data_IF_889319087977
#
_entry.id   IF_889319087977
#
_cell.length_a   1.000
_cell.length_b   1.000
_cell.length_c   1.000
_cell.angle_alpha   90.00
_cell.angle_beta   90.00
_cell.angle_gamma   90.00
#
_symmetry.space_group_name_H-M   'P 1'
#
loop_
_entity.id
_entity.type
_entity.pdbx_description
1 polymer ?
#
# COMPACT_ATOMS: atom_id res chain seq x y z
N UNK A 1 -4.22 -5.20 0.98
CA UNK A 1 -4.20 -6.31 0.07
C UNK A 1 -3.74 -5.99 -1.54
N UNK A 2 -3.98 -4.40 -1.51
CA UNK A 2 -3.27 -3.80 -2.93
C UNK A 2 -3.27 -2.28 -2.37
N UNK A 3 -1.81 -1.76 -2.80
CA UNK A 3 -1.58 0.13 -3.03
C UNK A 3 -0.53 0.25 -4.19
N UNK A 4 -0.86 1.07 -4.76
CA UNK A 4 -0.62 1.18 -6.05
C UNK A 4 -0.25 3.01 -6.48
N UNK A 5 0.27 3.34 -7.20
CA UNK A 5 0.38 4.75 -7.84
C UNK A 5 -0.11 4.95 -9.22
N UNK A 6 -0.96 5.56 -9.81
CA UNK A 6 -1.71 5.65 -10.72
C UNK A 6 -0.36 6.53 -12.16
N UNK A 7 0.23 7.19 -11.74
CA UNK A 7 1.89 7.83 -12.42
C UNK A 7 2.24 6.22 -13.25
N UNK A 8 2.24 6.73 -14.70
CA UNK A 8 3.17 5.79 -15.41
C UNK A 8 4.37 6.27 -15.90
N UNK A 9 5.05 7.51 -15.89
CA UNK A 9 6.26 7.78 -15.71
C UNK A 9 6.90 7.99 -14.04
N UNK A 10 7.13 7.22 -13.00
CA UNK A 10 6.90 7.73 -11.53
C UNK A 10 8.03 6.78 -11.48
N UNK A 11 9.38 7.65 -11.51
CA UNK A 11 10.83 6.97 -10.92
C UNK A 11 11.24 7.60 -9.66
N UNK A 12 11.76 6.67 -8.77
CA UNK A 12 12.39 7.30 -7.24
C UNK A 12 13.45 7.78 -7.90
N UNK A 13 14.41 8.07 -7.30
CA UNK A 13 15.98 8.68 -7.02
C UNK A 13 16.91 7.56 -7.50
N UNK A 14 16.49 6.19 -6.99
CA UNK A 14 17.45 4.87 -7.27
C UNK A 14 17.08 4.44 -8.77
N UNK A 15 16.63 5.04 -9.62
CA UNK A 15 16.11 4.63 -11.05
C UNK A 15 14.58 3.55 -11.10
N UNK A 16 14.24 3.24 -9.80
CA UNK A 16 12.89 2.25 -9.84
C UNK A 16 11.61 2.84 -10.19
N UNK A 17 10.99 2.47 -11.25
CA UNK A 17 9.82 2.42 -11.36
C UNK A 17 8.53 2.62 -10.31
N UNK A 18 8.07 3.17 -10.01
CA UNK A 18 7.55 3.32 -8.60
C UNK A 18 5.91 3.30 -8.82
N UNK A 19 5.39 3.90 -10.26
CA UNK A 19 4.38 4.25 -10.66
C UNK A 19 3.50 2.85 -11.15
N UNK A 20 2.31 2.57 -11.88
CA UNK A 20 1.64 2.00 -12.67
C UNK A 20 2.54 0.28 -12.44
N UNK A 21 3.67 0.16 -12.64
CA UNK A 21 4.42 -0.71 -12.39
C UNK A 21 5.09 -1.41 -10.99
N UNK A 22 4.42 -0.81 -10.02
CA UNK A 22 4.98 -1.49 -8.76
C UNK A 22 3.77 -1.46 -7.89
N UNK A 23 2.97 -2.87 -7.90
CA UNK A 23 1.94 -3.25 -6.58
C UNK A 23 2.65 -3.20 -4.81
N UNK A 24 2.53 -2.65 -4.46
CA UNK A 24 2.72 -2.72 -2.79
C UNK A 24 1.61 -3.45 -1.99
N UNK A 25 2.25 -4.83 -1.06
CA UNK A 25 0.79 -5.30 -0.16
C UNK A 25 1.27 -4.95 1.37
N UNK A 26 1.33 -4.76 2.02
CA UNK A 26 1.27 -4.24 3.47
C UNK A 26 0.45 -4.44 4.14
N UNK A 27 0.72 -4.72 5.69
CA UNK A 27 -0.21 -5.09 6.83
C UNK A 27 0.95 -3.63 7.71
N UNK A 28 -0.58 -2.62 8.31
CA UNK A 28 0.03 -2.01 9.08
C UNK A 28 -0.23 -2.33 10.80
N UNK A 29 0.60 -2.34 11.34
CA UNK A 29 0.33 -2.65 12.34
C UNK A 29 1.76 -2.45 13.59
N UNK A 30 1.53 -2.78 15.09
CA UNK A 30 2.22 -2.02 15.79
C UNK A 30 1.32 -1.28 17.19
N UNK A 31 2.31 -1.42 18.50
CA UNK A 31 1.79 -0.98 19.53
C UNK A 31 0.79 0.50 19.52
N UNK A 32 1.19 1.33 18.82
CA UNK A 32 1.11 2.63 18.40
C UNK A 32 1.16 3.79 17.19
N UNK A 33 0.86 4.71 16.45
CA UNK A 33 1.40 5.34 15.22
C UNK A 33 2.68 5.09 15.04
N UNK A 34 3.90 5.63 16.12
CA UNK A 34 5.23 5.95 16.17
C UNK A 34 5.89 4.59 15.87
N UNK A 35 5.32 3.52 16.69
CA UNK A 35 5.57 2.20 16.43
C UNK A 35 5.37 1.01 15.36
N UNK A 36 4.92 1.92 14.04
CA UNK A 36 3.75 1.17 13.24
C UNK A 36 5.07 0.33 12.35
N UNK A 37 4.97 -1.14 12.58
CA UNK A 37 5.99 -2.03 11.83
C UNK A 37 5.70 -2.71 10.45
N UNK A 38 5.59 -1.63 9.84
CA UNK A 38 4.58 -2.26 8.22
C UNK A 38 5.50 -2.81 7.20
N UNK A 39 6.95 -2.14 7.49
CA UNK A 39 8.00 -2.85 6.92
C UNK A 39 8.22 -4.41 7.32
N UNK A 40 8.16 -4.51 8.32
CA UNK A 40 8.15 -6.34 8.42
C UNK A 40 7.67 -6.88 7.98
N UNK A 41 6.19 -6.66 6.79
CA UNK A 41 5.55 -7.06 6.79
C UNK A 41 4.45 -6.31 5.31
N UNK A 42 5.71 -5.62 4.68
CA UNK A 42 5.86 -5.26 3.17
C UNK A 42 6.30 -5.94 1.77
N UNK A 43 5.41 -6.01 1.33
CA UNK A 43 6.30 -6.77 -0.52
C UNK A 43 5.59 -5.72 -1.18
N UNK A 44 6.62 -5.97 -2.30
CA UNK A 44 6.35 -4.92 -3.58
C UNK A 44 6.34 -6.24 -4.75
N UNK A 45 5.13 -6.14 -6.00
CA UNK A 45 5.37 -6.62 -6.89
C UNK A 45 5.76 -5.85 -7.96
N UNK A 46 6.24 -6.26 -9.43
CA UNK A 46 6.81 -5.00 -10.16
C UNK A 46 6.22 -5.87 -11.69
N UNK A 47 5.86 -5.24 -12.70
CA UNK A 47 5.64 -5.74 -13.73
C UNK A 47 5.73 -4.29 -14.83
N UNK A 48 6.90 -4.84 -15.57
CA UNK A 48 7.56 -3.79 -16.74
C UNK A 48 6.66 -3.32 -17.14
N UNK A 49 5.62 -3.52 -17.98
CA UNK A 49 4.48 -3.39 -18.85
C UNK A 49 3.86 -2.29 -18.00
N UNK A 50 3.66 -2.70 -16.75
CA UNK A 50 2.67 -1.94 -15.78
C UNK A 50 1.33 -2.80 -15.83
N UNK A 51 0.97 -2.91 -14.39
CA UNK A 51 -0.26 -3.54 -13.75
C UNK A 51 -1.83 -2.71 -14.74
N UNK A 52 -1.56 -1.22 -15.40
CA UNK A 52 -2.48 -0.63 -15.60
C UNK A 52 -3.01 -1.18 -17.47
N UNK A 53 -2.75 -1.82 -17.51
CA UNK A 53 -3.00 -2.37 -18.76
C UNK A 53 -3.91 -2.89 -18.93
N UNK A 54 -3.85 -4.32 -18.58
CA UNK A 54 -4.88 -4.94 -17.97
C UNK A 54 -5.95 -5.33 -17.08
N UNK A 55 -6.49 -5.98 -16.51
CA UNK A 55 -7.26 -6.25 -15.46
C UNK A 55 -6.33 -7.90 -14.67
N UNK A 56 -6.14 -7.35 -13.06
CA UNK A 56 -5.41 -8.39 -12.63
C UNK A 56 -6.04 -9.00 -11.08
N UNK A 57 -6.19 -9.99 -11.08
CA UNK A 57 -6.45 -10.94 -9.83
C UNK A 57 -5.53 -10.57 -8.49
N UNK A 58 -6.03 -9.62 -7.80
CA UNK A 58 -4.95 -9.82 -6.54
C UNK A 58 -5.91 -10.35 -5.56
N UNK A 59 -5.11 -11.20 -4.88
CA UNK A 59 -5.85 -12.23 -3.74
C UNK A 59 -5.21 -12.05 -2.16
N UNK A 60 -6.23 -12.53 -1.79
CA UNK A 60 -5.54 -12.07 0.10
C UNK A 60 -6.32 -13.75 0.43
N UNK A 61 -5.32 -14.41 0.81
CA UNK A 61 -5.86 -15.62 1.62
C UNK A 61 -5.11 -15.14 3.14
N UNK A 62 -6.31 -15.55 3.93
CA UNK A 62 -5.77 -14.99 5.74
C UNK A 62 -6.57 -15.86 6.45
N UNK A 63 -5.34 -16.91 7.28
CA UNK A 63 -6.13 -17.67 8.22
C UNK A 63 -5.41 -17.64 9.80
N UNK A 64 -5.58 -18.56 10.65
CA UNK A 64 -5.30 -18.04 12.28
C UNK A 64 -3.37 -18.57 12.07
N UNK A 65 -3.14 -19.18 11.08
CA UNK A 65 -1.72 -19.24 11.09
C UNK A 65 -0.80 -18.23 10.36
N UNK A 66 -1.28 -17.93 8.81
CA UNK A 66 -0.59 -17.18 7.92
C UNK A 66 -1.95 -16.07 7.34
N UNK A 67 -0.78 -15.13 6.57
CA UNK A 67 -1.74 -14.08 5.90
C UNK A 67 -0.82 -14.23 4.46
N UNK A 68 -1.48 -14.76 3.25
CA UNK A 68 -0.79 -14.58 1.86
C UNK A 68 -1.27 -13.60 1.12
N UNK A 69 -0.16 -13.48 0.25
CA UNK A 69 -0.61 -12.03 -1.08
C UNK A 69 -0.26 -12.50 -2.43
N UNK A 70 -1.32 -12.82 -3.24
CA UNK A 70 -1.03 -13.31 -4.76
C UNK A 70 -1.23 -12.42 -5.95
N UNK A 71 -1.12 -12.46 -6.82
CA UNK A 71 -1.73 -11.60 -8.06
C UNK A 71 -1.79 -12.74 -8.93
N UNK A 72 -2.75 -13.10 -9.65
CA UNK A 72 -2.61 -13.96 -10.53
C UNK A 72 -2.71 -15.47 -10.54
N UNK A 73 -2.82 -15.70 -9.50
CA UNK A 73 -2.79 -17.00 -8.55
C UNK A 73 -1.05 -17.20 -8.57
N UNK A 74 -0.06 -16.12 -8.66
CA UNK A 74 0.74 -16.33 -8.07
C UNK A 74 1.75 -15.27 -7.08
N UNK A 75 1.91 -16.44 -5.78
CA UNK A 75 2.72 -15.94 -4.61
C UNK A 75 3.64 -14.91 -5.00
N UNK A 76 2.99 -13.56 -4.15
CA UNK A 76 4.21 -12.53 -4.17
C UNK A 76 5.27 -12.25 -2.50
N UNK A 77 3.96 -12.88 -1.47
CA UNK A 77 4.60 -13.15 -0.12
C UNK A 77 3.47 -13.80 1.17
N UNK A 78 4.07 -14.00 1.74
CA UNK A 78 3.44 -14.89 3.16
C UNK A 78 3.85 -14.35 4.60
N UNK A 79 3.23 -13.96 5.35
CA UNK A 79 3.31 -13.36 6.75
C UNK A 79 3.08 -14.99 7.42
N UNK A 80 4.26 -15.37 8.05
CA UNK A 80 3.92 -16.40 8.93
C UNK A 80 4.64 -16.02 10.34
N UNK A 81 3.84 -15.17 11.22
CA UNK A 81 4.16 -15.18 12.90
C UNK A 81 4.57 -16.27 13.47
N UNK A 82 5.72 -15.74 14.22
CA UNK A 82 5.95 -16.37 15.54
C UNK A 82 5.10 -17.22 16.31
N UNK A 83 5.54 -18.54 17.24
CA UNK A 83 4.82 -18.54 18.33
C UNK A 83 3.84 -17.74 18.97
N UNK A 84 5.03 -16.39 19.89
CA UNK A 84 4.05 -15.46 20.45
C UNK A 84 3.75 -14.65 19.38
N UNK A 85 3.28 -14.72 18.39
CA UNK A 85 2.49 -13.53 17.12
C UNK A 85 3.30 -12.95 17.08
N UNK A 86 2.59 -11.68 16.09
CA UNK A 86 3.01 -10.29 15.92
C UNK A 86 3.82 -9.58 16.65
N UNK A 87 2.87 -9.73 18.11
CA UNK A 87 3.88 -9.33 19.96
C UNK A 87 5.37 -9.44 19.39
N UNK A 88 6.08 -10.74 19.04
CA UNK A 88 7.07 -11.39 18.78
C UNK A 88 8.07 -11.19 17.77
N UNK A 89 6.98 -11.24 16.66
CA UNK A 89 7.95 -10.20 15.65
C UNK A 89 7.86 -8.53 15.23
N UNK A 90 7.44 -7.92 16.38
CA UNK A 90 7.48 -6.71 16.88
C UNK A 90 9.05 -6.83 17.42
N UNK A 91 9.78 -7.39 18.63
CA UNK A 91 10.91 -7.43 18.97
C UNK A 91 11.54 -5.74 19.79
N UNK A 92 9.52 -5.38 19.85
CA UNK A 92 9.96 -4.59 21.05
C UNK A 92 9.95 -4.44 22.94
N UNK A 93 10.17 -5.30 23.16
CA UNK A 93 10.87 -6.06 24.47
C UNK A 93 11.66 -5.08 24.94
N UNK A 94 12.07 -4.54 24.72
CA UNK A 94 13.43 -3.82 25.03
C UNK A 94 12.92 -2.19 25.08
N UNK A 95 12.18 -1.82 24.75
CA UNK A 95 11.73 -0.55 24.78
C UNK A 95 10.30 -0.36 25.70
N UNK A 96 9.96 -1.51 26.73
CA UNK A 96 9.05 -1.09 27.87
C UNK A 96 7.92 -0.99 27.35
N UNK A 97 7.68 -1.04 26.40
CA UNK A 97 5.98 -1.18 25.93
C UNK A 97 5.56 -2.38 25.96
N UNK A 98 4.12 -2.47 26.86
CA UNK A 98 3.23 -3.76 26.97
C UNK A 98 2.57 -3.68 25.75
N UNK A 99 2.57 -5.26 25.72
CA UNK A 99 2.16 -6.10 24.29
C UNK A 99 0.22 -5.97 24.28
N UNK A 100 0.23 -5.41 23.73
CA UNK A 100 -1.52 -4.85 23.33
C UNK A 100 -2.30 -6.07 23.03
N UNK A 101 -1.58 -7.07 22.48
CA UNK A 101 -2.54 -8.60 21.78
C UNK A 101 -2.16 -9.80 22.86
N UNK A 102 -2.16 -9.21 23.85
CA UNK A 102 -1.62 -10.85 25.55
C UNK A 102 -2.80 -11.36 25.29
N UNK A 103 -3.82 -10.54 25.36
CA UNK A 103 -5.19 -11.79 25.58
C UNK A 103 -5.40 -11.98 23.92
N UNK A 104 -5.05 -11.83 22.87
CA UNK A 104 -5.33 -12.25 21.75
C UNK A 104 -4.53 -13.46 21.07
N UNK A 105 -5.14 -14.56 19.69
CA UNK A 105 -4.44 -14.80 19.24
C UNK A 105 -2.65 -14.92 18.88
N UNK A 106 -2.07 -15.62 17.88
CA UNK A 106 -1.30 -15.69 17.33
C UNK A 106 -1.30 -14.72 16.70
N UNK A 107 -2.42 -14.37 15.68
CA UNK A 107 -2.54 -13.40 14.75
C UNK A 107 -3.33 -11.89 15.03
N UNK A 108 -3.25 -11.79 15.91
CA UNK A 108 -3.65 -10.46 16.96
C UNK A 108 -2.30 -9.30 16.31
N UNK A 109 -3.09 -8.04 15.45
CA UNK A 109 -4.29 -7.71 15.92
C UNK A 109 -5.31 -7.95 14.38
N UNK A 110 -4.89 -9.01 13.84
CA UNK A 110 -5.68 -9.33 12.95
C UNK A 110 -6.27 -11.14 12.93
N UNK A 111 -6.89 -10.97 14.22
CA UNK A 111 -7.60 -11.45 15.16
C UNK A 111 -9.08 -11.26 15.26
N UNK A 112 -9.22 -10.72 14.66
CA UNK A 112 -10.52 -9.45 14.68
C UNK A 112 -11.52 -9.53 13.26
N UNK A 113 -12.73 -9.33 13.47
CA UNK A 113 -13.10 -8.85 11.62
C UNK A 113 -12.61 -7.77 10.90
N UNK A 114 -12.90 -7.64 9.88
CA UNK A 114 -12.06 -6.28 9.17
C UNK A 114 -12.94 -5.82 7.93
N UNK A 115 -13.63 -4.62 7.72
CA UNK A 115 -13.93 -4.23 6.65
C UNK A 115 -12.86 -3.92 5.48
N UNK A 116 -13.32 -4.39 4.16
CA UNK A 116 -12.95 -4.36 2.89
C UNK A 116 -12.85 -2.94 2.16
N UNK A 117 -12.02 -2.14 2.85
CA UNK A 117 -12.04 -0.72 1.80
C UNK A 117 -11.81 -0.51 0.83
N UNK A 118 -11.81 0.01 -0.44
CA UNK A 118 -11.63 0.45 -1.77
C UNK A 118 -11.47 1.89 -1.87
N UNK A 119 -10.55 2.85 -2.09
CA UNK A 119 -10.55 3.62 -2.46
C UNK A 119 -9.63 4.12 -3.68
N UNK A 120 -9.68 5.64 -3.97
CA UNK A 120 -8.79 6.28 -4.78
C UNK A 120 -8.15 7.68 -3.81
N UNK A 121 -7.08 7.73 -3.70
CA UNK A 121 -6.24 8.50 -2.82
C UNK A 121 -5.65 9.04 -3.59
N UNK A 122 -5.76 11.21 -3.39
CA UNK A 122 -4.70 12.04 -4.36
C UNK A 122 -4.41 12.63 -3.20
N UNK A 123 -3.01 12.71 -3.70
CA UNK A 123 -1.40 13.58 -2.36
C UNK A 123 -1.02 12.60 -1.78
N UNK A 124 -1.02 13.65 -1.03
CA UNK A 124 -0.50 12.38 0.63
C UNK A 124 0.93 13.19 0.88
N UNK A 125 1.84 12.96 2.09
CA UNK A 125 2.71 13.48 2.86
C UNK A 125 3.92 12.67 2.85
N UNK A 126 3.53 11.08 2.33
CA UNK A 126 5.04 10.60 2.81
C UNK A 126 4.35 9.25 1.46
N UNK A 127 3.68 9.15 0.91
CA UNK A 127 3.29 8.06 0.20
C UNK A 127 4.08 8.06 -1.54
N UNK A 128 3.97 9.86 -1.73
CA UNK A 128 4.84 10.00 -2.85
C UNK A 128 6.27 10.65 -2.51
N UNK A 129 7.58 9.95 -2.75
CA UNK A 129 8.57 10.50 -2.79
C UNK A 129 9.34 12.06 -3.33
N UNK A 130 9.43 12.74 -2.07
CA UNK A 130 10.34 14.21 -3.05
C UNK A 130 11.12 14.28 -4.14
N UNK A 131 11.76 13.62 -4.31
CA UNK A 131 13.21 12.90 -4.51
C UNK A 131 12.38 12.24 -6.16
N UNK A 132 11.02 11.59 -6.52
CA UNK A 132 10.98 11.01 -7.26
C UNK A 132 10.33 11.48 -8.49
N UNK A 133 11.38 11.18 -9.58
CA UNK A 133 10.77 11.81 -11.24
C UNK A 133 9.59 11.43 -11.57
N UNK A 134 8.57 12.46 -12.04
CA UNK A 134 7.57 11.81 -12.74
C UNK A 134 7.39 12.86 -14.29
N UNK A 135 7.28 12.30 -15.49
CA UNK A 135 6.97 12.93 -16.63
C UNK A 135 5.52 12.83 -17.47
N UNK A 136 5.07 14.03 -17.92
CA UNK A 136 5.77 15.47 -18.06
C UNK A 136 5.46 16.61 -16.71
N UNK A 137 4.62 15.84 -15.43
CA UNK A 137 4.83 16.90 -14.59
C UNK A 137 5.54 16.20 -13.09
N UNK A 138 6.26 17.41 -12.51
CA UNK A 138 7.17 17.12 -11.36
C UNK A 138 5.68 16.73 -10.32
N UNK A 139 5.99 16.23 -9.31
CA UNK A 139 5.21 16.83 -7.51
C UNK A 139 5.21 17.79 -7.08
N UNK A 140 4.16 19.10 -6.74
CA UNK A 140 4.05 20.19 -6.46
C UNK A 140 4.45 21.16 -5.44
N UNK A 141 3.98 19.70 -4.48
CA UNK A 141 4.14 20.03 -3.15
C UNK A 141 5.41 19.07 -2.32
N UNK A 142 6.37 19.43 -1.47
CA UNK A 142 7.06 18.61 -0.60
C UNK A 142 6.23 18.46 0.79
N UNK A 143 6.62 16.70 1.13
CA UNK A 143 6.14 16.51 2.22
C UNK A 143 6.59 16.53 3.75
N UNK A 144 7.07 17.86 4.30
CA UNK A 144 6.97 18.86 5.07
C UNK A 144 6.27 20.05 5.07
N UNK A 145 5.86 20.51 4.08
CA UNK A 145 5.11 21.23 3.69
C UNK A 145 3.84 21.62 4.61
N UNK A 146 3.39 22.29 5.36
CA UNK A 146 2.13 22.70 6.04
C UNK A 146 0.90 23.30 4.69
N UNK A 147 1.71 23.98 4.05
CA UNK A 147 0.71 24.10 2.94
C UNK A 147 0.56 23.29 1.56
N UNK A 148 1.13 21.48 2.00
CA UNK A 148 0.69 20.62 0.72
C UNK A 148 -0.11 20.82 0.21
N UNK A 149 -1.58 20.31 0.77
CA UNK A 149 -3.04 20.53 0.02
C UNK A 149 -3.29 21.71 -0.75
N UNK A 150 -2.81 23.01 -0.11
CA UNK A 150 -3.25 24.10 -0.88
C UNK A 150 -2.26 24.33 -2.00
N UNK A 151 -1.22 23.94 -2.27
CA UNK A 151 -0.03 23.79 -2.90
C UNK A 151 -0.48 22.57 -4.46
N UNK A 152 -1.00 21.67 -4.08
CA UNK A 152 -1.83 20.44 -4.09
C UNK A 152 -2.64 20.86 -5.46
N UNK A 153 -3.65 21.65 -4.76
CA UNK A 153 -4.82 21.74 -5.65
C UNK A 153 -4.64 23.29 -6.64
N UNK A 154 -3.69 24.18 -6.08
CA UNK A 154 -3.27 25.26 -6.81
C UNK A 154 -2.43 24.77 -8.38
N UNK A 155 -2.28 23.76 -8.29
CA UNK A 155 -1.08 23.07 -9.57
C UNK A 155 -2.37 22.26 -10.09
N UNK A 156 -3.55 22.37 -9.96
CA UNK A 156 -4.20 21.60 -10.49
C UNK A 156 -4.43 21.56 -12.06
N UNK A 157 -4.16 22.97 -13.02
CA UNK A 157 -4.28 23.18 -14.10
C UNK A 157 -2.80 22.36 -14.76
N UNK A 158 -1.39 21.51 -14.06
CA UNK A 158 -0.19 20.70 -14.31
C UNK A 158 -1.36 19.05 -14.25
N UNK A 159 -1.64 18.88 -13.02
CA UNK A 159 -1.93 17.14 -13.55
C UNK A 159 -3.02 17.37 -13.66
N UNK A 160 -4.20 17.84 -13.27
CA UNK A 160 -5.82 17.88 -13.97
C UNK A 160 -6.15 17.30 -15.58
N UNK A 161 -5.54 17.98 -16.18
CA UNK A 161 -5.17 17.50 -17.32
C UNK A 161 -4.64 15.88 -17.77
N UNK A 162 -3.78 15.38 -17.17
CA UNK A 162 -3.12 14.06 -17.17
C UNK A 162 -3.75 12.77 -16.86
N UNK A 163 -5.48 13.05 -16.01
CA UNK A 163 -6.10 12.25 -15.69
C UNK A 163 -7.00 11.74 -16.80
N UNK A 164 -7.06 12.60 -17.95
CA UNK A 164 -7.61 11.90 -19.22
C UNK A 164 -9.09 12.01 -19.11
N UNK A 165 -10.09 13.19 -18.44
CA UNK A 165 -11.56 12.35 -18.10
C UNK A 165 -12.61 11.79 -19.07
N UNK A 166 -11.89 12.14 -19.97
CA UNK A 166 -12.63 12.50 -21.30
C UNK A 166 -12.56 10.18 -21.93
N UNK A 167 -11.84 10.11 -21.35
CA UNK A 167 -10.95 8.69 -21.13
C UNK A 167 -11.47 7.74 -19.76
N UNK A 168 -11.29 6.66 -19.81
CA UNK A 168 -11.19 5.59 -18.69
C UNK A 168 -10.29 5.19 -18.01
N UNK A 169 -8.65 6.08 -18.52
CA UNK A 169 -7.32 5.71 -18.38
C UNK A 169 -6.77 6.17 -17.20
N UNK A 170 -7.54 6.87 -16.19
CA UNK A 170 -7.21 7.48 -14.49
C UNK A 170 -8.09 6.81 -13.68
N UNK A 171 -9.15 5.61 -14.44
CA UNK A 171 -10.28 5.32 -13.30
C UNK A 171 -9.58 3.80 -12.27
N UNK A 172 -10.53 3.60 -11.27
CA UNK A 172 -9.87 2.72 -10.62
C UNK A 172 -11.01 1.67 -11.21
N UNK A 173 -10.61 0.19 -12.04
CA UNK A 173 -11.70 -0.20 -12.16
C UNK A 173 -11.82 -1.42 -11.85
N UNK A 174 -13.19 -1.98 -11.41
CA UNK A 174 -13.08 -3.01 -10.30
C UNK A 174 -14.01 -4.53 -11.30
N UNK A 175 -13.75 -5.37 -12.26
CA UNK A 175 -14.45 -6.28 -12.62
C UNK A 175 -15.70 -7.26 -11.70
N UNK A 176 -14.67 -7.41 -10.46
CA UNK A 176 -15.46 -8.01 -9.43
C UNK A 176 -14.55 -7.79 -8.22
N UNK A 177 -15.38 -8.43 -6.64
CA UNK A 177 -15.03 -8.70 -5.75
C UNK A 177 -15.80 -10.10 -5.12
N UNK A 178 -14.99 -10.85 -4.82
CA UNK A 178 -14.86 -12.46 -3.92
C UNK A 178 -14.64 -12.76 -2.81
N UNK A 179 -15.85 -12.87 -2.05
CA UNK A 179 -15.05 -13.18 -0.42
C UNK A 179 -15.65 -14.18 -0.24
N UNK A 180 -14.87 -15.76 0.47
CA UNK A 180 -15.69 -16.81 1.33
C UNK A 180 -14.65 -17.31 2.12
N UNK A 181 -15.16 -17.98 2.94
CA UNK A 181 -15.00 -18.60 4.16
C UNK A 181 -14.60 -20.27 3.43
N UNK A 182 -13.34 -20.71 4.12
CA UNK A 182 -12.88 -22.36 3.94
C UNK A 182 -13.73 -23.43 5.00
#
# INVERSE_FOLDING_TARGET
MMESRGNRQLISQSGRKIGVQTIGYTLNWGPNPDNNLFYKTHFDSTLDVGYNQEFHKYQLEWTPDYIKFSIDDKEVGTIVPPSGGFWQLADLTSTGLQNPWKNGTKMAPFDQEFHLLINVAVGGLSYFPDNAVNTPGKKPWTNTSPYAPATFWNARNEWLPTWKMETDESHLKIDYVKVWAL
#
